data_IF_823945511486
#
_entry.id   IF_823945511486
#
_cell.length_a   1.000
_cell.length_b   1.000
_cell.length_c   1.000
_cell.angle_alpha   90.00
_cell.angle_beta   90.00
_cell.angle_gamma   90.00
#
_symmetry.space_group_name_H-M   'P 1'
#
loop_
_entity.id
_entity.type
_entity.pdbx_description
1 polymer ?
#
# COMPACT_ATOMS: atom_id res chain seq x y z
N UNK A 1 -3.23 -2.93 -4.54
CA UNK A 1 -2.64 -1.23 -5.46
C UNK A 1 -2.13 -0.23 -4.06
N UNK A 2 -1.97 0.78 -4.87
CA UNK A 2 -2.23 2.05 -3.34
C UNK A 2 -3.38 2.76 -2.99
N UNK A 3 -4.14 2.67 -3.89
CA UNK A 3 -5.32 3.41 -3.97
C UNK A 3 -6.35 3.07 -5.07
N UNK A 4 -7.57 2.74 -5.02
CA UNK A 4 -8.73 2.70 -5.44
C UNK A 4 -10.36 3.86 -5.14
N UNK A 5 -10.96 3.97 -5.67
CA UNK A 5 -11.91 4.74 -5.13
C UNK A 5 -13.25 3.95 -5.83
N UNK A 6 -14.06 3.30 -5.68
CA UNK A 6 -15.39 2.94 -6.23
C UNK A 6 -17.00 3.73 -6.11
N UNK A 7 -17.51 3.91 -7.16
CA UNK A 7 -18.93 4.49 -6.62
C UNK A 7 -20.19 3.21 -6.60
N UNK A 8 -21.02 3.91 -5.93
CA UNK A 8 -22.67 3.23 -5.55
C UNK A 8 -22.65 2.38 -6.77
N UNK A 9 -22.72 2.89 -7.92
CA UNK A 9 -23.10 2.37 -9.51
C UNK A 9 -23.18 0.98 -9.56
N UNK A 10 -24.23 0.04 -10.02
CA UNK A 10 -24.04 -1.18 -10.66
C UNK A 10 -22.26 -1.62 -11.64
N UNK A 11 -22.48 -1.15 -11.91
CA UNK A 11 -20.61 -1.45 -12.58
C UNK A 11 -19.48 -1.61 -11.85
N UNK A 12 -19.42 -0.28 -10.49
CA UNK A 12 -18.66 -0.73 -9.46
C UNK A 12 -18.99 -1.74 -8.76
N UNK A 13 -19.92 -2.65 -8.60
CA UNK A 13 -20.35 -3.39 -8.04
C UNK A 13 -20.35 -4.87 -8.76
N UNK A 14 -20.51 -5.05 -10.04
CA UNK A 14 -20.10 -5.92 -10.66
C UNK A 14 -18.06 -6.12 -10.70
N UNK A 15 -17.40 -4.77 -11.14
CA UNK A 15 -15.99 -5.14 -10.91
C UNK A 15 -15.55 -5.42 -8.94
N UNK A 16 -16.42 -4.80 -8.15
CA UNK A 16 -16.00 -5.67 -7.05
C UNK A 16 -16.12 -7.32 -6.87
N UNK A 17 -17.23 -7.73 -7.57
CA UNK A 17 -17.43 -9.55 -7.32
C UNK A 17 -16.37 -9.92 -8.24
N UNK A 18 -16.05 -9.29 -9.15
CA UNK A 18 -15.12 -9.79 -10.09
C UNK A 18 -13.96 -9.63 -9.55
N UNK A 19 -13.74 -8.99 -8.77
CA UNK A 19 -12.20 -8.46 -7.70
C UNK A 19 -11.84 -9.57 -6.89
N UNK A 20 -13.39 -9.67 -6.24
CA UNK A 20 -13.20 -10.39 -5.03
C UNK A 20 -13.13 -12.13 -5.31
N UNK A 21 -13.24 -12.36 -6.30
CA UNK A 21 -13.13 -13.76 -6.99
C UNK A 21 -11.73 -14.43 -7.34
N UNK A 22 -11.15 -13.00 -7.80
CA UNK A 22 -9.96 -13.46 -8.35
C UNK A 22 -9.07 -13.50 -6.98
N UNK A 23 -9.07 -12.18 -5.87
CA UNK A 23 -8.17 -12.57 -4.90
C UNK A 23 -8.81 -13.81 -4.25
N UNK A 24 -9.78 -14.13 -4.08
CA UNK A 24 -10.49 -15.10 -3.23
C UNK A 24 -9.14 -16.97 -4.14
N UNK A 25 -9.41 -16.64 -5.12
CA UNK A 25 -8.55 -17.89 -6.07
C UNK A 25 -7.29 -18.12 -5.67
N UNK A 26 -6.44 -16.58 -6.23
CA UNK A 26 -5.24 -16.14 -6.90
C UNK A 26 -4.65 -15.33 -6.22
N UNK A 27 -4.93 -14.45 -4.92
CA UNK A 27 -3.84 -13.72 -4.22
C UNK A 27 -2.81 -14.38 -3.49
N UNK A 28 -1.65 -14.07 -4.48
CA UNK A 28 -0.77 -15.04 -3.81
C UNK A 28 0.80 -13.81 -3.94
N UNK A 29 2.07 -14.17 -3.67
CA UNK A 29 2.97 -13.47 -4.05
C UNK A 29 4.07 -14.44 -4.83
N UNK A 30 3.62 -14.15 -6.01
CA UNK A 30 4.32 -15.16 -7.00
C UNK A 30 4.78 -13.91 -8.07
N UNK A 31 5.69 -13.49 -7.64
CA UNK A 31 6.79 -12.00 -9.04
C UNK A 31 7.16 -12.70 -10.14
N UNK A 32 7.21 -14.24 -9.78
CA UNK A 32 8.25 -14.73 -11.24
C UNK A 32 7.29 -14.73 -12.18
N UNK A 33 5.89 -14.85 -11.92
CA UNK A 33 4.63 -15.07 -13.32
C UNK A 33 4.11 -13.85 -13.17
N UNK A 34 4.78 -12.58 -12.05
CA UNK A 34 3.81 -11.41 -12.87
C UNK A 34 2.35 -11.51 -11.61
N UNK A 35 2.47 -12.04 -10.65
CA UNK A 35 1.02 -11.31 -9.53
C UNK A 35 1.68 -11.60 -8.35
N UNK A 36 1.24 -9.87 -8.19
CA UNK A 36 1.54 -9.60 -6.78
C UNK A 36 0.56 -9.26 -6.27
N UNK A 37 0.47 -10.15 -5.66
CA UNK A 37 -1.26 -10.32 -4.26
C UNK A 37 -2.16 -9.60 -5.73
N UNK A 38 -3.29 -8.74 -4.57
CA UNK A 38 -4.40 -8.27 -5.53
C UNK A 38 -4.04 -7.22 -6.47
N UNK A 39 -2.72 -6.74 -6.93
CA UNK A 39 -2.32 -5.91 -7.90
C UNK A 39 -2.74 -6.13 -8.93
N UNK A 40 -2.13 -7.38 -9.17
CA UNK A 40 -2.75 -7.31 -10.93
C UNK A 40 -3.58 -8.02 -11.35
N UNK A 41 -4.50 -7.89 -10.54
CA UNK A 41 -5.86 -7.99 -11.07
C UNK A 41 -6.71 -6.30 -11.35
N UNK A 42 -5.49 -5.24 -10.87
CA UNK A 42 -6.17 -4.01 -10.79
C UNK A 42 -5.68 -3.58 -12.10
N UNK A 43 -4.62 -3.77 -12.89
CA UNK A 43 -3.93 -3.73 -14.17
C UNK A 43 -5.09 -4.37 -15.27
N UNK A 44 -5.76 -5.63 -15.45
CA UNK A 44 -6.82 -6.18 -15.85
C UNK A 44 -8.45 -5.36 -15.67
N UNK A 45 -8.49 -4.69 -14.68
CA UNK A 45 -10.04 -4.17 -14.33
C UNK A 45 -9.91 -2.81 -15.03
N UNK A 46 -9.34 -2.35 -15.92
CA UNK A 46 -8.88 -1.02 -16.66
C UNK A 46 -9.11 -1.65 -18.38
N UNK A 47 -8.85 -2.70 -18.51
CA UNK A 47 -9.65 -3.69 -19.98
C UNK A 47 -10.69 -4.01 -19.55
N UNK A 48 -11.14 -4.81 -18.90
CA UNK A 48 -12.57 -5.41 -18.45
C UNK A 48 -13.50 -4.20 -18.37
N UNK A 49 -13.48 -3.66 -17.69
CA UNK A 49 -14.33 -2.61 -17.47
C UNK A 49 -14.63 -0.85 -17.87
N UNK A 50 -15.75 -0.62 -18.13
CA UNK A 50 -15.80 0.91 -19.40
C UNK A 50 -15.50 1.22 -18.31
N UNK A 51 -16.06 1.53 -17.04
CA UNK A 51 -16.67 2.93 -16.47
C UNK A 51 -14.96 2.89 -15.30
N UNK A 52 -14.36 2.81 -16.08
CA UNK A 52 -12.64 3.19 -15.14
C UNK A 52 -12.11 4.22 -15.45
N UNK A 53 -11.60 4.56 -14.51
CA UNK A 53 -10.53 5.58 -14.88
C UNK A 53 -9.60 5.73 -14.21
N UNK A 54 -8.35 6.19 -14.70
CA UNK A 54 -6.77 6.17 -14.25
C UNK A 54 -6.97 7.87 -13.58
N UNK A 55 -7.36 8.02 -12.54
CA UNK A 55 -6.54 9.33 -11.27
C UNK A 55 -4.96 9.18 -11.54
N UNK A 56 -4.61 10.47 -11.79
CA UNK A 56 -3.02 10.77 -12.27
C UNK A 56 -3.08 11.86 -11.20
N UNK A 57 -3.33 12.05 -10.26
CA UNK A 57 -2.68 13.51 -9.59
C UNK A 57 -1.72 13.24 -8.43
N UNK A 58 -0.58 14.29 -8.93
CA UNK A 58 0.69 13.87 -8.19
C UNK A 58 0.45 14.20 -6.48
N UNK A 59 -0.44 14.78 -6.22
CA UNK A 59 -0.48 14.78 -4.30
C UNK A 59 -0.96 13.49 -3.72
N UNK A 60 -1.61 12.78 -4.87
CA UNK A 60 -2.24 11.43 -4.03
C UNK A 60 -0.83 10.10 -3.91
N UNK A 61 -1.12 9.33 -3.65
CA UNK A 61 -0.55 8.18 -3.15
C UNK A 61 0.66 8.31 -3.20
N UNK A 62 1.66 9.27 -2.65
CA UNK A 62 2.81 9.84 -2.68
C UNK A 62 3.48 8.68 -1.87
N UNK A 63 4.60 7.88 -2.32
CA UNK A 63 5.18 6.96 -2.08
C UNK A 63 6.77 7.34 -2.42
N UNK A 64 7.69 6.13 -1.75
CA UNK A 64 8.85 5.73 -2.56
C UNK A 64 9.51 5.76 -3.83
N UNK A 65 8.26 5.10 -4.56
CA UNK A 65 8.36 4.75 -6.22
C UNK A 65 8.41 6.10 -7.07
N UNK A 66 7.42 6.85 -6.15
CA UNK A 66 7.46 8.37 -6.99
C UNK A 66 7.89 9.45 -6.87
N UNK A 67 8.56 9.43 -5.34
CA UNK A 67 9.88 10.53 -4.70
C UNK A 67 10.93 11.07 -5.31
N UNK A 68 11.45 10.44 -6.32
CA UNK A 68 12.71 10.64 -7.81
C UNK A 68 11.82 11.17 -8.68
N UNK A 69 10.92 11.52 -8.77
CA UNK A 69 10.27 12.32 -9.95
C UNK A 69 9.18 13.11 -9.36
N UNK A 70 9.08 13.80 -8.09
CA UNK A 70 8.35 14.15 -7.39
C UNK A 70 8.94 15.54 -6.52
N UNK A 71 8.67 16.96 -6.72
CA UNK A 71 9.10 17.96 -5.60
C UNK A 71 8.39 18.09 -4.92
N UNK A 72 8.50 17.26 -3.61
CA UNK A 72 7.97 17.46 -2.30
C UNK A 72 8.87 18.62 -0.99
N UNK A 73 7.99 19.25 -0.77
CA UNK A 73 8.22 20.35 0.22
C UNK A 73 7.51 20.57 1.44
N UNK A 74 8.33 20.51 2.60
CA UNK A 74 7.76 20.40 3.48
C UNK A 74 8.04 22.03 4.64
N UNK A 75 7.00 22.63 4.82
CA UNK A 75 7.29 23.92 5.60
C UNK A 75 5.90 23.98 6.57
N UNK A 76 6.56 24.03 8.29
CA UNK A 76 5.74 24.01 9.15
C UNK A 76 4.69 22.29 9.20
N UNK A 77 3.72 22.72 9.48
CA UNK A 77 2.44 21.47 9.12
C UNK A 77 1.97 20.87 7.82
N UNK A 78 2.76 21.67 6.86
CA UNK A 78 2.52 22.01 5.12
C UNK A 78 3.37 20.60 4.45
N UNK A 79 2.58 20.01 3.79
CA UNK A 79 3.65 19.14 2.69
C UNK A 79 2.65 19.51 1.93
N UNK A 80 3.87 19.47 0.70
CA UNK A 80 3.60 20.04 -0.77
C UNK A 80 4.09 18.81 -1.97
N UNK A 81 3.82 19.00 -2.63
CA UNK A 81 4.16 17.64 -4.06
C UNK A 81 3.45 18.54 -5.05
N UNK A 82 4.54 18.69 -6.00
CA UNK A 82 4.60 19.60 -7.25
C UNK A 82 3.60 20.70 -7.28
N UNK A 83 3.80 21.32 -5.66
CA UNK A 83 3.58 22.88 -5.48
C UNK A 83 1.68 22.45 -5.15
N UNK A 84 1.15 21.41 -4.88
CA UNK A 84 -0.38 21.17 -4.45
C UNK A 84 0.12 20.63 -3.18
N UNK A 85 -1.04 21.07 -2.56
CA UNK A 85 -1.33 20.12 -1.26
C UNK A 85 -1.15 18.37 -1.19
N UNK A 86 -0.29 18.23 -0.40
CA UNK A 86 -0.22 16.20 -0.07
C UNK A 86 -1.18 15.93 0.40
N UNK A 87 -2.28 15.06 -0.30
CA UNK A 87 -3.27 14.44 0.08
C UNK A 87 -3.43 13.46 0.76
N UNK A 88 -2.21 12.40 0.48
CA UNK A 88 -2.00 11.45 1.21
C UNK A 88 -0.94 10.75 0.89
N UNK A 89 0.12 10.07 1.93
CA UNK A 89 1.21 9.53 1.98
C UNK A 89 0.93 8.03 2.28
N UNK A 90 1.69 6.92 0.96
CA UNK A 90 1.80 6.25 1.49
C UNK A 90 3.49 5.64 1.43
N UNK A 91 3.45 4.77 2.87
CA UNK A 91 4.66 4.29 3.48
C UNK A 91 5.18 2.94 3.40
N UNK A 92 4.41 2.65 2.13
CA UNK A 92 4.92 1.05 1.41
C UNK A 92 6.15 0.29 1.56
N UNK A 93 6.31 -0.25 2.50
CA UNK A 93 7.36 -1.04 2.75
C UNK A 93 8.71 -0.41 3.95
N UNK A 94 7.84 1.01 4.93
CA UNK A 94 8.80 1.39 5.57
C UNK A 94 8.60 0.51 7.11
N UNK A 95 10.12 0.40 7.39
CA UNK A 95 10.04 -0.30 8.59
C UNK A 95 10.55 0.92 9.61
N UNK A 96 9.08 0.86 11.04
CA UNK A 96 9.61 1.82 11.66
C UNK A 96 10.84 0.97 13.01
N UNK A 97 11.33 0.38 12.86
CA UNK A 97 12.18 -0.48 13.57
C UNK A 97 14.07 -0.11 12.59
N UNK A 98 13.76 0.05 11.39
CA UNK A 98 14.60 0.55 10.68
C UNK A 98 14.89 1.88 9.91
N UNK A 99 14.61 2.85 10.72
CA UNK A 99 14.03 3.85 9.91
C UNK A 99 14.82 4.59 9.33
N UNK A 100 16.09 4.54 9.22
CA UNK A 100 17.10 4.84 8.10
C UNK A 100 16.54 4.37 6.61
N UNK A 101 16.18 3.65 6.47
CA UNK A 101 15.62 2.82 5.04
C UNK A 101 14.25 3.51 4.96
N UNK A 102 13.97 4.03 3.97
CA UNK A 102 12.74 4.79 3.94
C UNK A 102 11.25 3.66 2.92
N UNK A 103 12.28 2.24 2.19
CA UNK A 103 11.59 1.60 1.61
C UNK A 103 12.27 0.42 2.15
N UNK A 104 12.05 -0.54 2.35
CA UNK A 104 12.88 -2.62 2.11
C UNK A 104 12.78 -2.45 0.29
N UNK A 105 11.87 -2.29 0.23
CA UNK A 105 11.92 -2.26 -1.51
C UNK A 105 13.25 -2.11 -2.48
N UNK A 106 14.02 -0.91 -2.01
CA UNK A 106 14.47 -0.21 -2.67
C UNK A 106 16.26 0.04 -2.09
N UNK A 107 17.09 -0.77 -1.66
CA UNK A 107 17.93 0.12 -0.71
C UNK A 107 18.77 0.71 -1.17
N UNK A 108 18.57 2.04 -2.26
CA UNK A 108 18.73 2.85 -3.20
C UNK A 108 17.86 4.81 -2.13
N UNK A 109 17.31 4.08 -1.39
CA UNK A 109 16.57 4.78 -1.38
C UNK A 109 16.66 4.87 0.64
N UNK A 110 17.03 5.91 0.71
CA UNK A 110 16.94 6.25 1.93
C UNK A 110 16.79 7.79 2.84
N UNK A 111 16.62 7.98 4.14
CA UNK A 111 16.70 9.42 4.56
C UNK A 111 17.83 10.23 4.45
N UNK A 112 18.82 9.92 4.18
CA UNK A 112 19.85 10.86 3.81
C UNK A 112 19.32 11.65 2.36
N UNK A 113 18.95 10.48 1.34
CA UNK A 113 18.79 10.85 0.10
C UNK A 113 17.52 11.30 -0.21
N UNK A 114 16.67 10.95 -0.09
CA UNK A 114 14.98 11.44 -0.13
C UNK A 114 14.80 13.08 0.27
N UNK A 115 15.65 13.56 0.42
CA UNK A 115 15.18 15.25 0.89
C UNK A 115 14.72 15.27 1.43
N UNK A 116 13.04 16.48 1.11
CA UNK A 116 12.37 17.01 1.87
C UNK A 116 11.27 16.13 2.19
N UNK A 117 11.48 14.88 1.79
CA UNK A 117 10.79 13.84 2.27
C UNK A 117 11.14 12.83 3.52
N UNK A 118 12.13 13.30 4.46
CA UNK A 118 12.11 12.55 4.78
C UNK A 118 12.18 12.81 6.52
N UNK A 119 11.52 13.93 6.23
CA UNK A 119 10.64 14.96 7.26
C UNK A 119 9.43 14.71 7.19
N UNK A 120 8.84 13.90 6.16
CA UNK A 120 7.46 13.03 6.08
C UNK A 120 7.47 11.67 6.89
N UNK A 121 8.33 10.98 6.95
CA UNK A 121 8.95 9.84 7.48
C UNK A 121 9.08 10.18 8.86
N UNK A 122 9.46 11.15 9.27
CA UNK A 122 10.12 11.42 10.91
C UNK A 122 8.83 11.61 11.58
N UNK A 123 8.05 12.15 10.92
CA UNK A 123 5.96 12.95 11.45
C UNK A 123 5.83 11.61 11.69
N UNK A 124 5.72 10.91 10.74
CA UNK A 124 5.49 9.53 10.38
C UNK A 124 5.61 8.72 11.39
N UNK A 125 6.51 8.58 12.35
CA UNK A 125 7.60 8.04 13.08
C UNK A 125 6.71 8.48 14.09
N UNK A 126 7.15 9.81 14.42
CA UNK A 126 6.76 10.53 15.50
C UNK A 126 5.24 9.92 16.14
N UNK A 127 4.37 9.96 14.92
CA UNK A 127 2.90 9.30 14.99
C UNK A 127 2.67 8.08 15.75
N UNK A 128 3.26 7.26 15.16
CA UNK A 128 3.36 5.80 15.53
C UNK A 128 3.69 5.64 16.82
N UNK A 129 4.42 6.35 17.26
CA UNK A 129 5.51 6.09 18.52
C UNK A 129 4.16 6.72 19.44
N UNK A 130 3.57 7.81 19.51
CA UNK A 130 2.43 7.98 20.27
C UNK A 130 1.38 7.10 20.18
N UNK A 131 1.26 6.88 18.92
CA UNK A 131 0.29 5.59 19.07
C UNK A 131 0.31 4.18 19.55
N UNK A 132 1.39 4.31 19.99
CA UNK A 132 1.75 3.15 21.09
C UNK A 132 2.14 1.87 19.97
N UNK A 133 3.35 2.49 18.73
CA UNK A 133 3.60 1.18 18.43
C UNK A 133 4.32 0.25 18.63
N UNK A 134 4.96 0.59 19.76
CA UNK A 134 6.08 -0.73 20.47
C UNK A 134 5.10 -1.70 21.34
N UNK A 135 4.09 -1.54 21.41
CA UNK A 135 3.04 -2.67 21.92
C UNK A 135 2.18 -2.97 21.20
N UNK A 136 1.83 -2.25 19.97
CA UNK A 136 0.83 -2.77 19.29
C UNK A 136 1.77 -4.05 18.29
N UNK A 137 3.02 -3.61 17.96
CA UNK A 137 3.77 -4.51 16.63
C UNK A 137 3.60 -6.03 17.08
N UNK A 138 3.57 -6.16 18.69
CA UNK A 138 3.70 -7.45 19.11
C UNK A 138 2.61 -8.12 19.57
N UNK A 139 1.39 -7.36 18.90
CA UNK A 139 -0.34 -8.22 19.09
C UNK A 139 -0.36 -9.33 18.45
N UNK A 140 -0.58 -10.32 17.87
CA UNK A 140 -1.43 -11.53 17.20
C UNK A 140 -2.45 -10.76 15.94
N UNK A 141 -2.14 -11.11 15.13
CA UNK A 141 -2.90 -11.12 13.93
C UNK A 141 -4.30 -11.52 13.84
N UNK A 142 -5.16 -11.00 14.54
CA UNK A 142 -6.26 -11.54 14.72
C UNK A 142 -7.10 -12.40 14.01
N UNK A 143 -6.52 -12.34 12.86
CA UNK A 143 -6.90 -13.43 11.39
C UNK A 143 -6.08 -13.88 11.10
N UNK A 144 -5.34 -14.87 11.50
CA UNK A 144 -4.18 -15.50 11.67
C UNK A 144 -3.19 -15.91 12.45
N UNK A 145 -2.79 -17.02 12.44
CA UNK A 145 -1.35 -17.22 13.61
C UNK A 145 -0.27 -17.13 12.57
N UNK A 146 0.95 -16.14 13.60
CA UNK A 146 2.28 -16.12 12.61
C UNK A 146 3.22 -17.55 11.67
N UNK A 147 3.53 -18.11 11.37
CA UNK A 147 3.38 -19.64 11.30
C UNK A 147 3.93 -20.22 9.73
N UNK A 148 3.55 -19.16 8.61
CA UNK A 148 3.47 -19.98 6.95
C UNK A 148 4.08 -18.80 5.95
N UNK A 149 5.18 -18.62 5.95
CA UNK A 149 6.26 -18.25 4.90
C UNK A 149 6.05 -18.60 3.48
N UNK A 150 5.40 -19.95 3.69
CA UNK A 150 5.08 -21.04 2.08
C UNK A 150 3.42 -20.82 2.36
N UNK A 151 2.55 -20.10 2.47
CA UNK A 151 1.45 -19.62 1.83
C UNK A 151 0.59 -21.01 2.76
N UNK A 152 0.88 -21.95 3.32
CA UNK A 152 -0.07 -22.83 3.67
C UNK A 152 -1.32 -22.31 4.96
N UNK A 153 -0.88 -21.21 5.48
CA UNK A 153 -2.24 -20.88 6.16
C UNK A 153 -3.75 -20.30 5.33
N UNK A 154 -2.96 -20.38 3.63
CA UNK A 154 -4.56 -19.87 2.83
C UNK A 154 -5.35 -20.86 2.75
N UNK A 155 -4.25 -22.10 2.29
CA UNK A 155 -5.40 -23.04 2.18
C UNK A 155 -6.03 -23.72 3.21
N UNK A 156 -5.98 -23.39 4.68
CA UNK A 156 -6.81 -23.63 5.89
C UNK A 156 -7.61 -22.46 5.74
N UNK A 157 -7.84 -21.68 5.39
CA UNK A 157 -8.65 -20.70 5.43
C UNK A 157 -9.76 -21.63 4.59
N UNK A 158 -9.42 -22.13 3.73
CA UNK A 158 -10.22 -22.08 2.27
C UNK A 158 -11.13 -23.70 2.62
N UNK A 159 -10.24 -24.45 3.55
CA UNK A 159 -11.00 -25.61 3.41
C UNK A 159 -11.87 -25.65 5.14
N UNK A 160 -11.80 -24.59 5.62
CA UNK A 160 -12.45 -24.84 6.53
C UNK A 160 -14.07 -23.90 6.34
N UNK A 161 -14.60 -23.17 5.06
CA UNK A 161 -16.07 -22.71 4.70
C UNK A 161 -15.70 -21.46 5.77
N UNK A 162 -16.80 -20.75 5.21
CA UNK A 162 -16.89 -19.72 6.14
C UNK A 162 -18.32 -20.25 7.39
N UNK A 163 -17.68 -19.81 8.13
CA UNK A 163 -18.73 -20.28 9.52
C UNK A 163 -19.67 -19.51 10.21
#
# INVERSE_FOLDING_TARGET
GGFVGVSARPSARAFLRWWQERVHEHCRHDVAHGVYFDQRWLDLAVVFFKDVSIFREASYNVAHWNLPERAVRVVDDAVTVDGQPCRFFHFSGFDPDRPHAVTRYSPRLDMSNVGPAAEVFRRYLGLLAKAGYQETKGWPYAYGAPGASDGSFRWLHRSRGDR
#
